data_IF_023977919045
#
_entry.id   IF_023977919045
#
_cell.length_a   1.000
_cell.length_b   1.000
_cell.length_c   1.000
_cell.angle_alpha   90.00
_cell.angle_beta   90.00
_cell.angle_gamma   90.00
#
_symmetry.space_group_name_H-M   'P 1'
#
loop_
_entity.id
_entity.type
_entity.pdbx_description
1 polymer ?
#
# COMPACT_ATOMS: atom_id res chain seq x y z
N UNK A 1 -4.27 5.60 4.63
CA UNK A 1 -5.24 5.70 3.64
C UNK A 1 -5.60 4.27 2.93
N UNK A 2 -6.56 4.06 2.45
CA UNK A 2 -6.78 2.49 1.31
C UNK A 2 -7.20 2.78 0.68
N UNK A 3 -6.86 2.31 -0.27
CA UNK A 3 -7.22 2.20 -1.79
C UNK A 3 -7.64 0.76 -2.54
N UNK A 4 -8.29 0.83 -3.75
CA UNK A 4 -8.03 -0.77 -4.63
C UNK A 4 -6.59 -1.04 -5.52
N UNK A 5 -6.45 -1.75 -5.98
CA UNK A 5 -5.57 -1.89 -7.35
C UNK A 5 -5.76 -1.30 -8.09
N UNK A 6 -6.83 -0.24 -8.32
CA UNK A 6 -7.15 0.24 -9.60
C UNK A 6 -7.49 1.68 -9.54
N UNK A 7 -6.88 2.09 -7.80
CA UNK A 7 -6.35 3.51 -7.89
C UNK A 7 -7.45 4.55 -7.00
N UNK A 8 -8.98 3.66 -6.59
CA UNK A 8 -9.98 3.86 -6.58
C UNK A 8 -9.95 3.92 -4.49
N UNK A 9 -10.05 5.16 -4.15
CA UNK A 9 -9.84 5.70 -2.86
C UNK A 9 -11.21 4.50 -1.74
N UNK A 10 -10.58 3.81 -1.17
CA UNK A 10 -11.97 3.10 -0.10
C UNK A 10 -12.26 4.12 1.18
N UNK A 11 -10.99 4.18 1.93
CA UNK A 11 -10.99 4.97 3.41
C UNK A 11 -9.72 5.57 3.18
N UNK A 12 -9.83 7.27 3.83
CA UNK A 12 -9.14 7.51 3.70
C UNK A 12 -8.85 8.66 5.74
N UNK A 13 -7.86 8.77 5.64
CA UNK A 13 -7.96 9.53 7.52
C UNK A 13 -6.53 10.39 7.41
N UNK A 14 -6.09 11.98 7.51
CA UNK A 14 -5.00 12.68 7.28
C UNK A 14 -5.12 13.16 6.11
N UNK A 15 -5.63 12.50 5.25
CA UNK A 15 -5.72 13.35 3.78
C UNK A 15 -6.84 13.97 3.23
N UNK A 16 -6.61 15.06 2.80
CA UNK A 16 -8.13 15.91 2.41
C UNK A 16 -8.58 14.39 0.83
N UNK A 17 -9.45 15.14 0.66
CA UNK A 17 -10.35 14.17 -0.44
C UNK A 17 -9.77 14.58 -1.66
N UNK A 18 -9.14 15.93 -2.34
CA UNK A 18 -8.57 15.40 -3.50
C UNK A 18 -7.05 14.94 -3.66
N UNK A 19 -6.70 15.37 -2.38
CA UNK A 19 -5.34 14.52 -1.94
C UNK A 19 -5.33 13.10 -1.98
N UNK A 20 -6.17 13.03 -1.13
CA UNK A 20 -6.57 11.02 -1.11
C UNK A 20 -6.93 10.70 -2.96
N UNK A 21 -7.91 11.15 -3.33
CA UNK A 21 -7.89 10.58 -4.88
C UNK A 21 -6.40 10.40 -6.07
N UNK A 22 -5.56 11.70 -5.96
CA UNK A 22 -4.83 11.77 -6.82
C UNK A 22 -3.41 10.61 -5.86
N UNK A 23 -3.79 10.53 -4.84
CA UNK A 23 -2.38 9.89 -3.80
C UNK A 23 -3.03 8.32 -4.46
N UNK A 24 -4.31 7.36 -4.14
CA UNK A 24 -4.46 6.19 -5.12
C UNK A 24 -4.58 6.13 -6.30
N UNK A 25 -4.94 7.17 -6.95
CA UNK A 25 -4.59 6.94 -8.64
C UNK A 25 -2.29 6.64 -8.74
N UNK A 26 -1.83 7.66 -8.27
CA UNK A 26 -0.82 7.48 -8.27
C UNK A 26 -0.31 6.37 -7.62
N UNK A 27 -0.29 6.20 -6.21
CA UNK A 27 -0.45 4.29 -6.01
C UNK A 27 -0.36 3.34 -6.84
N UNK A 28 -1.35 3.37 -7.63
CA UNK A 28 -2.00 1.70 -8.56
C UNK A 28 -0.96 2.41 -9.52
N UNK A 29 -0.71 3.15 -10.33
CA UNK A 29 0.12 3.29 -11.00
C UNK A 29 2.21 2.53 -10.33
N UNK A 30 2.19 3.52 -9.50
CA UNK A 30 3.49 2.93 -9.25
C UNK A 30 3.66 1.32 -8.43
N UNK A 31 2.53 1.10 -8.42
CA UNK A 31 2.56 -0.70 -7.66
C UNK A 31 2.20 -1.34 -8.92
N UNK A 32 1.83 -0.94 -10.03
CA UNK A 32 1.71 -1.46 -11.17
C UNK A 32 3.03 -2.06 -11.89
N UNK A 33 3.65 -0.72 -11.85
CA UNK A 33 5.53 -0.73 -12.52
C UNK A 33 6.21 -1.52 -11.08
N UNK A 34 5.58 -1.54 -10.41
CA UNK A 34 6.83 -2.01 -9.31
C UNK A 34 6.62 -3.86 -9.19
N UNK A 35 4.74 -4.53 -9.70
CA UNK A 35 4.70 -5.73 -10.07
C UNK A 35 5.35 -6.31 -11.26
N UNK A 36 5.22 -5.30 -12.45
CA UNK A 36 5.86 -5.63 -13.00
C UNK A 36 7.21 -5.90 -13.50
N UNK A 37 8.24 -5.39 -12.48
CA UNK A 37 9.11 -5.62 -12.24
C UNK A 37 9.43 -6.54 -10.83
N UNK A 38 8.73 -6.84 -10.21
CA UNK A 38 9.11 -8.18 -9.34
C UNK A 38 9.52 -8.87 -9.73
N UNK A 39 10.24 -9.50 -10.45
CA UNK A 39 11.34 -10.91 -10.79
C UNK A 39 12.63 -10.52 -10.60
N UNK A 40 12.76 -8.97 -11.08
CA UNK A 40 14.22 -7.97 -11.03
C UNK A 40 14.47 -7.73 -9.74
N UNK A 41 13.19 -7.22 -8.99
CA UNK A 41 13.71 -6.64 -7.26
C UNK A 41 13.70 -7.53 -6.53
N UNK A 42 13.09 -9.04 -6.42
CA UNK A 42 12.92 -10.15 -5.49
C UNK A 42 14.22 -10.99 -5.99
N UNK A 43 14.25 -11.32 -7.20
CA UNK A 43 14.96 -12.76 -7.71
C UNK A 43 16.43 -11.77 -7.82
N UNK A 44 16.53 -11.45 -8.68
CA UNK A 44 18.45 -10.67 -9.79
C UNK A 44 19.11 -9.45 -8.24
N UNK A 45 17.99 -8.49 -7.40
CA UNK A 45 19.01 -8.10 -6.68
C UNK A 45 18.64 -8.20 -5.57
N UNK A 46 17.91 -9.33 -5.00
CA UNK A 46 17.25 -9.66 -3.85
C UNK A 46 16.57 -8.75 -2.83
N UNK A 47 16.35 -8.20 -3.26
CA UNK A 47 15.56 -6.84 -2.45
C UNK A 47 14.51 -7.47 -2.16
N UNK A 48 14.11 -7.31 -0.34
CA UNK A 48 13.01 -7.87 0.08
C UNK A 48 12.03 -6.01 -0.01
N UNK A 49 11.98 -5.90 -0.96
CA UNK A 49 11.03 -4.05 -1.02
C UNK A 49 9.63 -5.28 -1.04
N UNK A 50 8.51 -4.93 -0.26
CA UNK A 50 7.49 -5.21 -0.07
C UNK A 50 6.58 -4.15 -0.04
N UNK A 51 7.08 -2.75 -0.61
CA UNK A 51 6.29 -1.71 -0.72
C UNK A 51 7.44 -0.62 -1.52
N UNK A 52 6.66 1.19 -1.94
CA UNK A 52 7.15 2.03 -2.30
C UNK A 52 7.14 3.22 -1.62
N UNK A 53 7.97 4.14 -1.75
CA UNK A 53 8.07 5.47 -1.19
C UNK A 53 8.66 6.42 -1.54
N UNK A 54 7.50 7.78 -1.44
CA UNK A 54 8.24 9.10 -1.62
C UNK A 54 9.45 9.52 -0.44
N UNK A 55 10.18 9.75 -0.72
CA UNK A 55 11.28 10.15 0.20
C UNK A 55 12.13 11.17 0.01
N UNK A 56 12.32 12.08 1.06
CA UNK A 56 12.91 13.16 1.34
C UNK A 56 14.71 12.85 0.74
N UNK A 57 15.40 13.99 0.43
CA UNK A 57 16.82 14.42 0.81
C UNK A 57 17.41 13.16 1.93
N UNK A 58 17.20 13.12 2.89
CA UNK A 58 17.85 12.57 4.15
C UNK A 58 17.04 10.94 3.95
N UNK A 59 15.94 10.46 3.31
CA UNK A 59 16.24 9.21 2.86
C UNK A 59 14.70 8.90 4.14
N UNK A 60 14.36 10.00 4.62
CA UNK A 60 12.47 9.60 5.31
C UNK A 60 11.48 9.31 4.23
N UNK A 61 10.84 8.35 4.55
CA UNK A 61 9.53 7.96 3.74
C UNK A 61 8.74 8.90 3.85
N UNK A 62 8.32 10.30 3.14
CA UNK A 62 7.16 10.99 3.15
C UNK A 62 5.76 10.41 3.15
N UNK A 63 5.79 9.31 1.87
CA UNK A 63 4.71 8.90 1.83
C UNK A 63 5.21 7.07 1.36
N UNK A 64 4.49 6.65 1.73
CA UNK A 64 4.48 4.96 1.53
C UNK A 64 3.11 4.11 0.48
N UNK A 65 3.43 3.72 -0.13
CA UNK A 65 2.89 2.73 -0.68
C UNK A 65 2.49 1.32 -0.73
N UNK A 66 2.16 0.41 0.19
CA UNK A 66 2.22 -0.94 0.59
C UNK A 66 0.99 -1.84 0.08
N UNK A 67 1.39 -2.35 -1.04
CA UNK A 67 0.35 -3.29 -1.26
C UNK A 67 0.13 -4.63 -0.32
N UNK A 68 -1.40 -5.14 -0.54
CA UNK A 68 -1.80 -6.13 0.30
C UNK A 68 -3.02 -7.03 0.15
N UNK A 69 -2.23 -8.27 0.03
CA UNK A 69 -3.34 -9.09 -0.58
C UNK A 69 -4.02 -10.11 0.50
N UNK A 70 -5.43 -9.96 0.59
CA UNK A 70 -6.37 -10.74 0.97
C UNK A 70 -7.30 -11.63 -0.02
N UNK A 71 -7.06 -13.16 -0.20
CA UNK A 71 -7.44 -13.43 -0.76
C UNK A 71 -7.52 -13.30 -2.14
N UNK A 72 -8.78 -13.04 -3.05
CA UNK A 72 -8.58 -12.50 -4.14
C UNK A 72 -8.55 -10.99 -4.25
N UNK A 73 -8.53 -10.29 -3.55
CA UNK A 73 -8.52 -8.85 -3.10
C UNK A 73 -7.41 -7.86 -2.85
N UNK A 74 -6.81 -7.41 -3.60
CA UNK A 74 -5.53 -6.43 -3.54
C UNK A 74 -6.12 -5.65 -3.53
N UNK A 75 -5.30 -4.78 -2.42
CA UNK A 75 -5.40 -3.20 -1.69
C UNK A 75 -4.04 -2.26 -1.96
N UNK A 76 -4.15 -1.24 -1.42
CA UNK A 76 -2.92 -0.34 -1.30
C UNK A 76 -3.49 0.56 0.12
N UNK A 77 -2.09 0.12 1.14
CA UNK A 77 -2.32 1.27 2.27
C UNK A 77 -1.50 2.16 1.52
N UNK A 78 -1.91 3.12 1.98
CA UNK A 78 -0.90 4.44 1.51
C UNK A 78 -0.95 4.93 3.20
N UNK A 79 0.01 5.43 3.49
CA UNK A 79 0.64 6.06 5.33
C UNK A 79 1.60 7.18 4.59
N UNK A 80 1.21 8.56 5.07
CA UNK A 80 1.99 9.75 5.41
C UNK A 80 3.42 9.37 6.39
N UNK A 81 4.57 9.53 6.19
CA UNK A 81 5.42 9.00 7.04
C UNK A 81 6.18 7.63 7.08
N UNK A 82 7.11 6.96 8.25
CA UNK A 82 7.13 5.98 8.01
C UNK A 82 6.11 5.09 9.01
N UNK A 83 5.37 3.91 8.09
CA UNK A 83 4.94 2.82 7.67
C UNK A 83 5.03 1.80 9.16
N UNK A 84 4.36 2.07 10.12
CA UNK A 84 3.91 1.56 11.67
C UNK A 84 3.21 -0.06 11.32
N UNK A 85 3.90 -0.93 10.53
CA UNK A 85 3.31 -2.40 10.09
C UNK A 85 3.45 -3.57 11.35
N UNK A 86 4.00 -3.04 12.23
CA UNK A 86 3.99 -4.36 13.23
C UNK A 86 2.65 -3.96 14.88
N UNK A 87 2.31 -2.96 14.66
CA UNK A 87 1.34 -2.39 15.66
C UNK A 87 0.22 -2.97 15.54
N UNK A 88 -0.47 -2.45 16.61
CA UNK A 88 -1.55 -3.15 16.95
C UNK A 88 -2.67 -2.73 16.48
N UNK A 89 -2.73 -1.21 15.53
CA UNK A 89 -3.37 -0.57 14.45
C UNK A 89 -3.80 -1.27 13.68
N UNK A 90 -2.27 -1.17 12.62
CA UNK A 90 -2.34 -2.10 11.55
C UNK A 90 -2.87 -3.99 11.45
N UNK A 91 -2.82 -4.02 12.80
CA UNK A 91 -3.35 -5.66 13.63
C UNK A 91 -4.98 -5.65 12.93
N UNK A 92 -5.72 -5.03 13.72
CA UNK A 92 -6.66 -4.28 13.43
C UNK A 92 -7.14 -4.15 12.13
N UNK A 93 -6.86 -2.72 11.60
CA UNK A 93 -6.97 -3.11 9.87
C UNK A 93 -6.97 -4.11 9.38
N UNK A 94 -5.76 -4.81 9.19
CA UNK A 94 -5.93 -6.16 8.42
C UNK A 94 -7.38 -6.78 8.89
N UNK A 95 -7.25 -7.00 10.29
CA UNK A 95 -8.56 -8.00 10.69
C UNK A 95 -9.85 -7.59 9.67
N UNK A 96 -10.02 -5.92 10.37
CA UNK A 96 -11.07 -5.33 9.12
C UNK A 96 -11.38 -5.81 7.38
N UNK A 97 -10.11 -5.57 7.48
CA UNK A 97 -10.44 -6.87 5.84
C UNK A 97 -10.73 -7.86 5.72
N UNK A 98 -9.90 -8.69 6.51
CA UNK A 98 -9.92 -9.63 6.47
C UNK A 98 -11.35 -10.60 6.39
N UNK A 99 -12.07 -10.05 7.59
CA UNK A 99 -13.39 -9.92 8.44
C UNK A 99 -14.61 -9.87 6.58
N UNK A 100 -14.14 -9.28 6.23
CA UNK A 100 -15.12 -8.72 5.04
C UNK A 100 -14.92 -9.34 3.68
N UNK A 101 -13.17 -9.55 3.28
CA UNK A 101 -12.93 -9.92 2.32
C UNK A 101 -12.14 -11.32 2.35
N UNK A 102 -11.97 -11.84 3.22
CA UNK A 102 -11.55 -13.24 3.61
C UNK A 102 -12.72 -14.50 3.44
N UNK A 103 -13.27 -14.84 2.21
CA UNK A 103 -13.59 -15.87 2.29
C UNK A 103 -13.47 -17.04 2.30
N UNK A 104 -13.29 -17.83 3.09
CA UNK A 104 -13.12 -19.27 2.94
C UNK A 104 -13.43 -19.86 1.57
N UNK A 105 -11.97 -20.23 1.16
CA UNK A 105 -12.11 -21.15 0.04
C UNK A 105 -12.64 -22.60 0.06
#
# INVERSE_FOLDING_TARGET
MLADAEGFQLASSGFTHEAAEQLAALAAELTAVHQRYHGLVHGNLRLNAGGIALVDAAGHGQVCVWPLTLGSHSFLLIVAGVPLLHGRAFADAIWGLAHRYATPA
#
